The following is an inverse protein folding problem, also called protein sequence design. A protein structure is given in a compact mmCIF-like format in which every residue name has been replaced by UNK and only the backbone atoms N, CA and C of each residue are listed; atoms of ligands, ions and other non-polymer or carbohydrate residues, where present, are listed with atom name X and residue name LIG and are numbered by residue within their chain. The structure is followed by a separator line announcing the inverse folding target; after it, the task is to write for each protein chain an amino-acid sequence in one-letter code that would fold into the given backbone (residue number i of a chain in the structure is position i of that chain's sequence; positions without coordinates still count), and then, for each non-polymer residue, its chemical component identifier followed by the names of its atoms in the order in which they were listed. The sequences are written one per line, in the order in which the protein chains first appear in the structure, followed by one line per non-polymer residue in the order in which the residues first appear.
data_IF_797692827387
#
_entry.id   IF_797692827387
#
_cell.length_a   1.000
_cell.length_b   1.000
_cell.length_c   1.000
_cell.angle_alpha   90.00
_cell.angle_beta   90.00
_cell.angle_gamma   90.00
#
_symmetry.space_group_name_H-M   'P 1'
#
loop_
_entity.id
_entity.type
_entity.pdbx_description
1 polymer ?
#
# COMPACT_ATOMS: atom_id res chain seq x y z
N UNK A 1 29.12 -42.22 13.21
CA UNK A 1 28.83 -40.88 13.13
C UNK A 1 28.51 -40.23 11.95
N UNK A 2 28.02 -40.65 10.86
CA UNK A 2 27.69 -40.80 9.52
C UNK A 2 26.20 -40.39 9.17
N UNK A 3 25.11 -40.40 9.98
CA UNK A 3 24.05 -40.56 9.90
C UNK A 3 23.01 -38.64 9.59
N UNK A 4 24.17 -37.98 9.90
CA UNK A 4 24.25 -36.20 10.77
C UNK A 4 23.68 -35.37 9.40
N UNK A 5 24.80 -36.04 8.66
CA UNK A 5 24.83 -35.56 7.12
C UNK A 5 23.88 -35.29 6.03
N UNK A 6 23.41 -36.61 6.49
CA UNK A 6 22.57 -37.27 5.07
C UNK A 6 21.24 -36.71 5.43
N UNK A 7 20.74 -36.40 6.62
CA UNK A 7 19.40 -35.59 7.41
C UNK A 7 19.48 -34.54 6.98
N UNK A 8 20.63 -33.31 7.19
CA UNK A 8 20.61 -32.40 6.95
C UNK A 8 20.28 -32.03 5.08
N UNK A 9 21.14 -32.63 4.49
CA UNK A 9 20.52 -32.36 2.70
C UNK A 9 19.69 -32.92 2.61
N UNK A 10 18.81 -33.90 2.79
CA UNK A 10 17.08 -34.12 2.95
C UNK A 10 16.56 -32.94 3.16
N UNK A 11 16.32 -32.28 4.49
CA UNK A 11 15.77 -31.20 4.61
C UNK A 11 16.65 -29.61 3.82
N UNK A 12 17.69 -29.44 3.56
CA UNK A 12 18.16 -28.51 2.89
C UNK A 12 17.19 -28.65 1.47
N UNK A 13 17.32 -30.21 0.72
CA UNK A 13 16.70 -30.35 -0.70
C UNK A 13 15.11 -29.94 -0.10
N UNK A 14 14.26 -30.57 0.77
CA UNK A 14 12.45 -30.19 0.96
C UNK A 14 12.68 -28.98 0.84
N UNK A 15 13.11 -27.59 1.52
CA UNK A 15 13.37 -26.25 1.91
C UNK A 15 13.67 -25.59 0.72
N UNK A 16 14.97 -26.41 -0.51
CA UNK A 16 14.81 -25.64 -1.51
C UNK A 16 13.79 -25.82 -2.42
N UNK A 17 13.37 -27.13 -2.59
CA UNK A 17 12.03 -27.50 -3.46
C UNK A 17 10.53 -26.97 -2.96
N UNK A 18 10.22 -26.27 -1.57
CA UNK A 18 9.31 -25.71 -0.96
C UNK A 18 9.79 -24.43 -1.30
N UNK A 19 10.78 -23.84 -1.67
CA UNK A 19 11.17 -22.36 -1.96
C UNK A 19 10.74 -21.88 -3.35
N UNK A 20 10.75 -23.08 -3.88
CA UNK A 20 10.52 -23.19 -5.81
C UNK A 20 9.04 -23.20 -5.81
N UNK A 21 8.04 -23.70 -4.80
CA UNK A 21 6.32 -24.21 -5.26
C UNK A 21 6.51 -22.76 -5.89
N UNK A 22 5.46 -22.29 -6.98
CA UNK A 22 4.74 -21.61 -7.69
C UNK A 22 4.10 -20.84 -6.36
N UNK A 23 3.19 -21.44 -5.84
CA UNK A 23 2.31 -20.46 -4.78
C UNK A 23 3.19 -19.84 -3.53
N UNK A 24 4.07 -20.34 -3.20
CA UNK A 24 4.98 -19.39 -2.56
C UNK A 24 5.89 -18.74 -3.22
N UNK A 25 6.52 -18.78 -4.08
CA UNK A 25 6.60 -17.54 -5.06
C UNK A 25 5.93 -16.37 -5.42
N UNK A 26 4.28 -16.88 -6.20
CA UNK A 26 3.19 -15.84 -6.08
C UNK A 26 2.90 -15.45 -5.08
N UNK A 27 2.52 -15.52 -3.55
CA UNK A 27 2.59 -15.21 -2.43
C UNK A 27 4.02 -14.13 -2.18
N UNK A 28 5.07 -14.62 -2.07
CA UNK A 28 6.27 -13.96 -2.01
C UNK A 28 6.11 -12.27 -2.96
N UNK A 29 6.18 -12.96 -4.04
CA UNK A 29 5.90 -11.85 -4.97
C UNK A 29 4.48 -10.25 -4.69
N UNK A 30 3.19 -10.87 -4.02
CA UNK A 30 2.60 -10.25 -3.81
C UNK A 30 2.55 -9.18 -2.43
N UNK A 31 2.82 -10.54 -1.72
CA UNK A 31 3.12 -10.09 -0.01
C UNK A 31 4.37 -8.93 0.12
N UNK A 32 5.01 -9.08 -0.75
CA UNK A 32 6.78 -8.80 -0.04
C UNK A 32 7.29 -7.09 -1.90
N UNK A 33 6.56 -8.43 -2.84
CA UNK A 33 6.86 -7.24 -4.59
C UNK A 33 6.12 -6.65 -4.39
N UNK A 34 5.18 -6.42 -4.90
CA UNK A 34 3.82 -5.06 -4.51
C UNK A 34 4.29 -3.86 -3.59
N UNK A 35 4.48 -4.42 -1.99
CA UNK A 35 4.84 -3.36 -1.16
C UNK A 35 5.76 -2.57 -1.68
N UNK A 36 7.34 -3.24 -1.74
CA UNK A 36 8.31 -2.77 -2.55
C UNK A 36 8.63 -2.06 -3.73
N UNK A 37 7.75 -1.95 -4.61
CA UNK A 37 7.37 -1.41 -6.04
C UNK A 37 6.61 -0.25 -5.50
N UNK A 38 5.54 -0.70 -4.88
CA UNK A 38 4.69 0.06 -4.11
C UNK A 38 5.51 1.68 -3.92
N UNK A 39 6.55 1.32 -2.94
CA UNK A 39 7.60 2.21 -2.20
C UNK A 39 8.64 2.65 -2.98
N UNK A 40 8.86 2.33 -3.92
CA UNK A 40 9.75 2.65 -5.67
C UNK A 40 8.87 3.95 -5.89
N UNK A 41 7.54 3.49 -6.39
CA UNK A 41 6.96 4.71 -7.16
C UNK A 41 6.63 5.73 -6.14
N UNK A 42 6.02 5.25 -4.81
CA UNK A 42 6.01 7.01 -3.88
C UNK A 42 7.29 7.42 -3.88
N UNK A 43 8.36 6.95 -3.68
CA UNK A 43 9.51 7.40 -3.49
C UNK A 43 9.55 8.83 -4.80
N UNK A 44 9.04 8.80 -6.33
CA UNK A 44 9.31 9.66 -7.18
C UNK A 44 7.53 10.48 -6.95
N UNK A 45 6.88 10.12 -6.22
CA UNK A 45 5.37 10.92 -5.85
C UNK A 45 5.99 12.79 -6.13
N UNK A 46 5.41 13.47 -7.05
CA UNK A 46 5.58 15.04 -6.93
C UNK A 46 4.94 15.62 -5.89
N UNK A 47 5.47 16.24 -4.91
CA UNK A 47 4.61 16.99 -4.04
C UNK A 47 3.41 18.08 -4.59
N UNK A 48 1.84 18.24 -4.57
CA UNK A 48 1.48 18.98 -4.80
C UNK A 48 1.24 20.49 -3.56
N UNK A 49 2.40 20.27 -2.95
CA UNK A 49 2.24 22.10 -1.55
C UNK A 49 1.42 22.56 -1.82
N UNK A 50 1.29 23.48 -1.28
CA UNK A 50 0.41 24.60 -0.98
C UNK A 50 -0.83 25.06 -1.96
N UNK A 51 0.11 24.97 -3.42
CA UNK A 51 -0.44 25.57 -4.55
C UNK A 51 -0.59 24.49 -5.69
N UNK A 52 -1.17 23.53 -5.62
CA UNK A 52 -1.68 22.56 -6.56
C UNK A 52 -1.42 22.74 -7.82
N UNK A 53 -2.46 23.45 -8.56
CA UNK A 53 -2.43 23.63 -10.03
C UNK A 53 -0.62 24.10 -9.98
N UNK A 54 -0.63 24.86 -10.10
CA UNK A 54 1.08 25.48 -9.93
C UNK A 54 2.55 24.89 -9.92
N UNK A 55 2.20 23.98 -8.74
CA UNK A 55 3.29 23.13 -8.71
C UNK A 55 2.83 21.61 -9.16
N UNK A 56 1.93 21.21 -9.91
CA UNK A 56 1.57 20.21 -10.56
C UNK A 56 1.88 20.05 -12.32
N UNK A 57 1.10 21.60 -12.67
CA UNK A 57 1.04 21.53 -13.76
C UNK A 57 3.00 21.65 -14.96
N UNK A 58 4.26 21.79 -14.29
CA UNK A 58 5.30 21.10 -14.98
C UNK A 58 5.34 19.80 -14.64
N UNK A 59 4.75 18.86 -13.99
CA UNK A 59 5.25 17.92 -13.93
C UNK A 59 3.98 16.74 -13.96
N UNK A 60 2.79 17.41 -14.72
CA UNK A 60 1.47 16.60 -14.95
C UNK A 60 1.49 15.68 -15.14
N UNK A 61 2.85 14.75 -16.26
CA UNK A 61 2.82 13.60 -16.97
C UNK A 61 3.42 12.60 -15.99
N UNK A 62 4.20 13.23 -15.09
CA UNK A 62 4.91 12.21 -13.76
C UNK A 62 3.93 12.02 -12.89
N UNK A 63 3.06 13.25 -12.52
CA UNK A 63 2.01 12.95 -11.44
C UNK A 63 0.84 11.67 -12.33
N UNK A 64 0.38 12.14 -13.25
CA UNK A 64 -0.38 11.13 -13.73
C UNK A 64 0.40 9.24 -14.02
N UNK A 65 1.33 9.55 -14.66
CA UNK A 65 2.14 8.03 -14.48
C UNK A 65 2.29 7.62 -12.86
N UNK A 66 2.60 8.40 -11.94
CA UNK A 66 2.50 7.75 -10.56
C UNK A 66 1.26 7.44 -10.25
N UNK A 67 0.83 7.97 -10.30
CA UNK A 67 -1.09 8.07 -9.48
C UNK A 67 -1.16 6.74 -10.49
N UNK A 68 -1.12 6.76 -12.03
CA UNK A 68 -1.47 5.47 -12.51
C UNK A 68 -1.32 4.30 -12.07
N UNK A 69 0.44 4.25 -11.76
CA UNK A 69 1.05 3.05 -11.15
C UNK A 69 0.84 2.96 -9.46
N UNK A 70 0.57 4.01 -9.27
CA UNK A 70 0.46 3.61 -7.37
C UNK A 70 -1.25 2.79 -7.76
N UNK A 71 -2.42 3.21 -8.09
CA UNK A 71 -3.85 2.95 -8.27
C UNK A 71 -3.50 1.20 -8.30
N UNK A 72 -3.35 0.50 -9.05
CA UNK A 72 -3.05 -0.67 -8.74
C UNK A 72 -2.25 -1.69 -7.86
N UNK A 73 -1.26 -0.85 -7.68
CA UNK A 73 -0.31 -0.88 -6.23
C UNK A 73 -0.91 -0.96 -5.01
N UNK A 74 -1.58 -0.29 -4.49
CA UNK A 74 -2.56 0.39 -3.72
C UNK A 74 -3.76 -1.21 -3.57
N UNK A 75 -4.16 -1.58 -4.60
CA UNK A 75 -5.03 -2.66 -4.90
C UNK A 75 -4.25 -3.56 -4.54
N UNK A 76 -2.94 -3.65 -4.78
CA UNK A 76 -2.41 -4.92 -4.68
C UNK A 76 -1.49 -5.31 -2.93
N UNK A 77 -1.37 -4.15 -2.65
CA UNK A 77 -1.51 -4.18 -1.37
C UNK A 77 -2.55 -4.26 0.07
N UNK A 78 -3.85 -3.82 -0.49
CA UNK A 78 -5.38 -4.62 -0.32
C UNK A 78 -5.45 -6.02 -0.33
N UNK A 79 -5.03 -6.91 -1.30
CA UNK A 79 -5.29 -8.44 -2.02
C UNK A 79 -4.35 -9.23 -0.80
N UNK A 80 -3.11 -8.42 -0.79
CA UNK A 80 -2.12 -8.85 0.01
C UNK A 80 -2.68 -8.93 1.85
N UNK A 81 -2.92 -7.82 2.22
CA UNK A 81 -3.98 -7.81 3.64
C UNK A 81 -4.69 -8.53 3.31
N UNK A 82 -5.71 -9.21 2.66
CA UNK A 82 -6.62 -10.27 2.46
C UNK A 82 -6.10 -11.49 2.64
N UNK A 83 -5.32 -11.96 1.76
CA UNK A 83 -3.77 -13.00 1.73
C UNK A 83 -3.81 -13.39 3.19
N UNK A 84 -3.03 -12.25 3.78
CA UNK A 84 -2.59 -12.30 5.36
C UNK A 84 -4.11 -12.35 6.37
N UNK A 85 -5.34 -12.39 6.41
CA UNK A 85 -6.46 -12.84 6.82
C UNK A 85 -6.75 -14.20 5.99
N UNK A 86 -6.66 -14.39 5.10
CA UNK A 86 -7.38 -15.50 4.21
C UNK A 86 -7.30 -17.01 5.17
N UNK A 87 -6.26 -17.23 5.98
CA UNK A 87 -5.81 -18.38 6.83
C UNK A 87 -6.50 -18.39 8.10
N UNK A 88 -6.85 -17.62 8.60
CA UNK A 88 -7.71 -17.24 9.99
C UNK A 88 -9.11 -17.15 9.58
N UNK A 89 -9.99 -17.63 11.00
CA UNK A 89 -11.17 -17.66 10.28
C UNK A 89 -12.02 -17.15 11.85
N UNK A 90 -13.28 -16.59 12.39
CA UNK A 90 -13.46 -16.00 13.25
C UNK A 90 -14.21 -14.17 13.30
N UNK A 91 -14.70 -13.77 14.03
CA UNK A 91 -15.12 -12.53 14.29
C UNK A 91 -13.96 -11.52 13.92
N UNK A 92 -12.50 -11.50 14.64
CA UNK A 92 -11.25 -10.80 14.14
C UNK A 92 -11.13 -10.77 12.49
N UNK A 93 -11.08 -12.08 12.42
CA UNK A 93 -10.49 -12.62 10.60
C UNK A 93 -11.75 -11.53 9.86
N UNK A 94 -12.81 -11.40 10.68
CA UNK A 94 -14.06 -10.73 9.57
C UNK A 94 -14.12 -9.72 9.56
N UNK A 95 -13.60 -9.06 10.62
CA UNK A 95 -13.28 -7.72 10.86
C UNK A 95 -12.08 -6.92 10.25
N UNK A 96 -11.36 -7.40 9.31
CA UNK A 96 -10.05 -7.33 9.05
C UNK A 96 -10.50 -7.49 7.74
N UNK A 97 -11.17 -8.22 7.25
CA UNK A 97 -12.04 -8.39 5.74
C UNK A 97 -12.87 -6.98 5.46
N UNK A 98 -13.39 -7.12 6.28
CA UNK A 98 -14.57 -5.86 5.81
C UNK A 98 -13.25 -4.24 6.14
N UNK A 99 -12.16 -4.06 7.16
CA UNK A 99 -11.36 -3.48 6.68
C UNK A 99 -10.72 -2.99 5.46
N UNK A 100 -10.49 -4.65 4.75
CA UNK A 100 -9.73 -4.28 3.71
C UNK A 100 -11.02 -3.97 2.66
N UNK A 101 -11.96 -4.25 2.88
CA UNK A 101 -13.12 -4.14 1.39
C UNK A 101 -13.16 -2.42 1.87
N UNK A 102 -13.26 -1.66 2.73
CA UNK A 102 -13.80 -0.28 2.59
C UNK A 102 -12.28 0.46 2.43
N UNK A 103 -10.91 0.12 2.66
CA UNK A 103 -10.02 0.14 2.34
C UNK A 103 -9.96 0.47 0.53
N UNK A 104 -10.15 -0.76 0.26
CA UNK A 104 -9.90 -0.90 -1.49
C UNK A 104 -11.22 -0.09 -2.15
N UNK A 105 -12.04 -0.29 -1.28
CA UNK A 105 -13.06 1.21 -2.38
C UNK A 105 -12.97 2.54 -2.21
N UNK A 106 -12.59 2.71 -0.45
CA UNK A 106 -12.53 4.22 -0.69
C UNK A 106 -10.63 4.87 -1.18
N UNK A 107 -9.53 3.79 -0.61
CA UNK A 107 -8.36 4.90 -1.56
C UNK A 107 -8.18 4.59 -2.32
N UNK A 108 -8.56 3.43 -3.69
CA UNK A 108 -8.70 3.86 -4.80
C UNK A 108 -9.45 4.27 -5.52
N UNK A 109 -10.75 4.78 -4.88
CA UNK A 109 -11.21 6.01 -5.71
C UNK A 109 -10.72 7.13 -5.25
N UNK A 110 -10.42 7.87 -4.38
CA UNK A 110 -9.20 8.34 -4.00
C UNK A 110 -7.89 8.73 -4.84
N UNK A 111 -7.46 7.50 -5.24
CA UNK A 111 -6.33 7.61 -5.99
C UNK A 111 -6.70 7.87 -7.54
N UNK A 112 -7.96 7.36 -7.87
CA UNK A 112 -8.28 7.77 -8.83
C UNK A 112 -8.70 9.42 -9.38
N UNK A 113 -9.15 10.03 -8.32
CA UNK A 113 -9.86 11.16 -8.41
C UNK A 113 -8.74 11.98 -7.91
N UNK A 114 -7.88 12.25 -6.91
CA UNK A 114 -6.96 13.10 -6.49
C UNK A 114 -5.70 12.72 -7.81
N UNK A 115 -5.08 11.89 -8.20
CA UNK A 115 -4.22 11.50 -9.04
C UNK A 115 -5.14 11.58 -10.12
N UNK A 116 -5.46 10.61 -10.89
CA UNK A 116 -5.41 10.52 -12.46
C UNK A 116 -6.67 11.88 -12.52
N UNK A 117 -7.77 12.16 -12.10
CA UNK A 117 -8.97 13.00 -12.68
C UNK A 117 -7.88 14.56 -13.02
N UNK A 118 -7.52 14.59 -11.59
CA UNK A 118 -6.68 15.77 -11.23
C UNK A 118 -5.82 16.01 -12.42
N UNK A 119 -5.16 14.94 -12.79
CA UNK A 119 -4.20 15.21 -13.86
C UNK A 119 -4.34 15.69 -15.12
N UNK A 120 -5.41 15.29 -15.52
CA UNK A 120 -6.14 14.87 -16.45
C UNK A 120 -6.89 16.24 -16.98
N UNK A 121 -7.77 17.41 -15.65
CA UNK A 121 -7.77 18.64 -15.65
C UNK A 121 -7.22 19.52 -15.82
N UNK A 122 -5.65 19.37 -15.47
CA UNK A 122 -4.25 19.98 -15.16
C UNK A 122 -3.66 19.87 -16.76
N UNK A 123 -3.90 18.87 -17.65
CA UNK A 123 -3.40 19.03 -19.00
C UNK A 123 -4.23 19.17 -19.96
N UNK A 124 -5.72 19.04 -19.85
CA UNK A 124 -6.80 19.73 -20.76
C UNK A 124 -6.63 21.01 -20.30
N UNK A 125 -6.23 21.61 -19.44
CA UNK A 125 -6.63 23.26 -19.08
C UNK A 125 -5.68 24.06 -20.19
N UNK A 126 -4.54 23.81 -20.48
CA UNK A 126 -3.05 24.06 -21.05
C UNK A 126 -4.04 24.98 -22.32
N UNK A 127 -4.69 25.19 -23.28
CA UNK A 127 -5.13 25.82 -24.19
C UNK A 127 -6.24 26.63 -23.67
N UNK A 128 -6.64 26.51 -22.08
CA UNK A 128 -8.04 27.32 -21.83
C UNK A 128 -7.95 28.56 -22.03
N UNK A 129 -8.59 29.64 -21.56
CA UNK A 129 -8.48 31.30 -21.47
C UNK A 129 -8.48 31.04 -19.83
N UNK A 130 -7.78 32.26 -19.94
CA UNK A 130 -7.08 32.74 -18.74
C UNK A 130 -8.50 31.89 -17.18
N UNK A 131 -9.31 32.98 -17.95
CA UNK A 131 -10.56 32.46 -16.33
C UNK A 131 -11.42 30.98 -16.59
N UNK A 132 -11.42 30.44 -17.09
CA UNK A 132 -11.49 28.87 -17.16
C UNK A 132 -10.41 28.13 -16.75
N UNK A 133 -8.87 28.78 -16.88
CA UNK A 133 -7.82 27.82 -16.21
C UNK A 133 -8.02 28.33 -14.53
N UNK A 134 -8.63 29.03 -13.73
CA UNK A 134 -8.68 29.93 -12.85
C UNK A 134 -9.54 29.03 -12.62
N UNK A 135 -11.06 28.47 -13.10
CA UNK A 135 -11.87 27.47 -12.38
C UNK A 135 -11.30 26.67 -12.31
N UNK A 136 -10.31 25.66 -13.03
CA UNK A 136 -9.75 24.44 -13.08
C UNK A 136 -8.75 24.57 -12.02
N UNK A 137 -7.96 25.56 -11.55
CA UNK A 137 -7.25 25.80 -10.31
C UNK A 137 -7.64 26.03 -9.15
N UNK A 138 -9.36 26.22 -9.43
CA UNK A 138 -9.78 25.99 -7.62
C UNK A 138 -10.64 24.62 -7.68
N UNK A 139 -11.05 24.26 -8.50
CA UNK A 139 -11.32 22.62 -8.36
C UNK A 139 -10.06 21.78 -8.13
N UNK A 140 -9.06 21.75 -8.59
CA UNK A 140 -7.74 21.44 -8.25
C UNK A 140 -7.34 20.97 -7.20
N UNK A 141 -7.29 22.47 -6.31
CA UNK A 141 -7.03 22.67 -5.35
C UNK A 141 -8.33 22.28 -3.92
N UNK A 142 -9.55 22.62 -4.58
CA UNK A 142 -10.68 21.54 -3.59
C UNK A 142 -10.53 19.89 -3.65
N UNK A 143 -10.30 19.33 -4.48
CA UNK A 143 -9.95 18.07 -4.53
C UNK A 143 -8.59 17.64 -3.07
N UNK A 144 -7.87 18.54 -3.11
CA UNK A 144 -5.94 18.22 -3.07
C UNK A 144 -5.63 18.84 -1.73
N UNK A 145 -6.48 19.99 -1.43
CA UNK A 145 -5.82 20.94 0.23
C UNK A 145 -7.39 20.41 1.07
N UNK A 146 -8.72 20.75 0.48
CA UNK A 146 -9.62 20.03 1.79
C UNK A 146 -9.90 18.85 1.98
N UNK A 147 -9.51 18.51 3.57
CA UNK A 147 -9.23 17.12 4.03
C UNK A 147 -10.85 16.13 4.41
N UNK A 148 -11.08 16.97 4.37
CA UNK A 148 -13.29 17.11 4.84
C UNK A 148 -14.27 17.16 3.76
N UNK A 149 -14.15 18.56 3.29
CA UNK A 149 -14.54 19.21 2.55
C UNK A 149 -14.31 18.23 0.89
N UNK A 150 -13.00 18.21 0.46
CA UNK A 150 -13.01 17.34 -0.79
C UNK A 150 -13.24 15.74 -0.48
N UNK A 151 -14.27 15.93 -1.53
CA UNK A 151 -14.46 14.07 -1.39
C UNK A 151 -13.53 13.17 -1.73
N UNK A 152 -12.12 13.81 -2.50
CA UNK A 152 -10.92 13.00 -2.12
C UNK A 152 -10.52 12.81 -0.55
N UNK A 153 -10.09 13.50 -0.15
CA UNK A 153 -9.45 13.79 1.61
C UNK A 153 -10.55 12.68 2.27
N UNK A 154 -12.07 12.83 2.14
CA UNK A 154 -12.45 12.57 2.98
C UNK A 154 -12.33 10.93 2.51
N UNK A 155 -12.24 10.23 1.11
CA UNK A 155 -11.87 8.60 0.63
C UNK A 155 -10.01 8.81 1.25
N UNK A 156 -9.67 9.27 1.20
CA UNK A 156 -8.06 8.96 1.78
C UNK A 156 -8.46 8.75 3.31
N UNK A 157 -9.29 9.30 4.35
CA UNK A 157 -9.15 9.20 5.25
C UNK A 157 -10.18 7.66 5.61
N UNK A 158 -11.15 7.52 5.15
CA UNK A 158 -12.24 6.69 5.20
C UNK A 158 -11.29 5.14 4.37
N UNK A 159 -10.54 5.26 3.90
CA UNK A 159 -9.97 3.87 3.01
C UNK A 159 -8.17 3.91 4.21
N UNK A 160 -8.04 4.67 4.43
CA UNK A 160 -6.75 4.86 5.62
C UNK A 160 -7.16 4.16 7.09
N UNK A 161 -8.60 4.61 7.42
CA UNK A 161 -8.78 3.88 8.19
C UNK A 161 -9.28 2.08 8.32
N UNK A 162 -9.68 1.97 7.07
CA UNK A 162 -10.56 0.61 7.15
C UNK A 162 -8.66 0.09 6.95
N UNK A 163 -7.59 0.31 6.22
CA UNK A 163 -6.24 0.05 6.49
C UNK A 163 -5.73 -0.60 7.97
N UNK A 164 -6.16 0.82 8.86
CA UNK A 164 -5.41 0.28 10.06
C UNK A 164 -6.68 -0.54 10.68
N UNK A 165 -7.31 -0.42 10.53
CA UNK A 165 -8.88 -1.92 11.04
C UNK A 165 -8.03 -3.24 10.70
N UNK A 166 -8.04 -3.52 9.25
CA UNK A 166 -7.56 -4.68 8.70
C UNK A 166 -5.83 -4.62 9.84
N UNK A 167 -5.03 -4.17 9.51
CA UNK A 167 -3.57 -4.24 10.17
C UNK A 167 -3.63 -4.48 11.52
N UNK A 168 -4.71 -3.70 12.53
CA UNK A 168 -4.75 -3.94 13.57
C UNK A 168 -5.56 -5.73 13.66
N UNK A 169 -6.35 -6.00 13.35
CA UNK A 169 -6.71 -7.51 13.08
C UNK A 169 -5.88 -8.51 12.65
N UNK A 170 -5.23 -8.10 11.43
CA UNK A 170 -3.56 -9.13 11.17
C UNK A 170 -3.12 -9.42 12.59
N UNK A 171 -2.39 -7.96 13.15
CA UNK A 171 -1.82 -8.03 14.09
C UNK A 171 -2.11 -8.89 15.27
N UNK A 172 -3.41 -8.97 15.70
CA UNK A 172 -4.20 -9.63 16.44
C UNK A 172 -3.93 -11.19 16.54
N UNK A 173 -4.39 -11.50 15.43
CA UNK A 173 -4.16 -13.21 14.62
C UNK A 173 -2.74 -13.31 15.01
N UNK A 174 -1.73 -12.73 14.15
CA UNK A 174 -0.25 -13.24 14.30
C UNK A 174 -0.09 -13.18 15.52
N UNK A 175 -0.39 -12.29 16.68
CA UNK A 175 0.15 -12.44 17.64
C UNK A 175 -0.26 -13.65 18.73
N UNK A 176 -1.44 -14.27 18.63
CA UNK A 176 -2.78 -15.10 18.73
C UNK A 176 -1.88 -16.58 18.43
N UNK A 177 -1.61 -16.24 17.41
CA UNK A 177 -0.24 -17.39 16.84
C UNK A 177 1.07 -17.59 17.29
N UNK A 178 1.17 -16.63 17.74
CA UNK A 178 2.70 -16.88 18.23
C UNK A 178 3.89 -16.11 17.78
N UNK A 179 3.69 -15.10 16.63
CA UNK A 179 4.61 -14.95 15.83
C UNK A 179 5.20 -13.36 16.91
N UNK A 180 6.45 -13.40 16.41
CA UNK A 180 7.35 -12.14 17.10
C UNK A 180 6.60 -10.72 17.09
N UNK A 181 6.81 -10.01 17.90
CA UNK A 181 6.24 -8.83 18.41
C UNK A 181 6.79 -7.76 16.88
N UNK A 182 8.10 -7.65 17.01
CA UNK A 182 8.79 -6.76 15.87
C UNK A 182 8.35 -6.73 14.44
N UNK A 183 8.46 -7.99 13.59
CA UNK A 183 7.86 -7.75 12.46
C UNK A 183 6.12 -7.58 12.67
N UNK A 184 5.48 -7.83 13.23
CA UNK A 184 3.95 -7.64 13.73
C UNK A 184 3.93 -6.25 13.96
N UNK A 185 4.58 -5.33 14.72
CA UNK A 185 4.55 -3.62 14.99
C UNK A 185 5.29 -3.09 13.59
N UNK A 186 6.23 -3.62 13.08
CA UNK A 186 6.07 -3.48 11.78
C UNK A 186 5.53 -2.83 10.62
N UNK A 187 4.25 -4.30 10.74
CA UNK A 187 2.46 -3.87 9.89
C UNK A 187 2.26 -2.66 9.96
N UNK A 188 2.58 -1.92 11.03
CA UNK A 188 2.06 -0.47 11.16
C UNK A 188 2.07 0.63 10.63
N UNK A 189 3.91 0.35 9.85
CA UNK A 189 3.95 1.07 8.61
C UNK A 189 3.08 1.07 6.90
N UNK A 190 2.11 -0.03 7.03
CA UNK A 190 1.07 0.85 6.06
C UNK A 190 0.50 1.84 6.55
N UNK A 191 -0.36 1.74 7.23
CA UNK A 191 -1.45 3.02 7.99
C UNK A 191 -0.64 4.15 7.99
N UNK A 192 0.66 4.17 8.17
CA UNK A 192 1.71 5.26 8.43
C UNK A 192 2.19 5.68 7.38
N UNK A 193 2.49 4.61 6.21
CA UNK A 193 2.73 5.37 4.57
C UNK A 193 1.44 5.89 4.11
N UNK A 194 0.38 5.40 4.60
CA UNK A 194 -0.91 5.98 3.37
C UNK A 194 -1.25 7.01 3.98
N UNK A 195 -0.93 7.78 5.93
CA UNK A 195 -1.43 8.99 6.34
C UNK A 195 -0.18 9.77 6.14
N UNK A 196 1.21 9.61 5.51
CA UNK A 196 2.30 10.14 4.97
C UNK A 196 2.22 10.44 3.24
N UNK A 197 1.12 9.95 2.57
CA UNK A 197 0.59 9.87 1.22
C UNK A 197 1.23 11.31 0.58
N UNK A 198 1.68 11.71 -0.24
CA UNK A 198 2.41 12.87 -0.77
C UNK A 198 3.71 13.38 -0.13
N UNK A 199 4.33 12.94 1.15
CA UNK A 199 5.78 13.29 1.37
C UNK A 199 6.10 12.37 1.81
N UNK A 200 7.29 12.40 0.53
CA UNK A 200 8.64 12.03 0.49
C UNK A 200 9.24 12.58 1.95
N UNK A 201 10.34 11.81 2.60
CA UNK A 201 10.22 10.70 2.55
C UNK A 201 8.88 9.41 3.08
N UNK A 202 8.26 10.11 4.03
CA UNK A 202 7.35 9.51 5.24
C UNK A 202 6.84 8.15 4.74
N UNK A 203 6.33 8.20 3.25
CA UNK A 203 5.12 7.32 2.80
C UNK A 203 6.30 6.08 2.52
N UNK A 204 7.47 6.74 1.81
CA UNK A 204 8.50 5.10 1.81
C UNK A 204 8.68 4.95 2.48
N UNK A 205 9.03 5.19 3.68
CA UNK A 205 9.72 4.74 5.06
C UNK A 205 8.05 3.71 5.83
N UNK A 206 7.38 4.37 5.64
CA UNK A 206 6.48 3.62 5.86
C UNK A 206 5.87 2.42 5.31
N UNK A 207 5.75 2.47 4.23
CA UNK A 207 5.48 1.04 3.35
C UNK A 207 6.89 0.08 3.15
N UNK A 208 8.22 0.72 3.31
CA UNK A 208 9.25 0.09 3.54
C UNK A 208 9.48 -1.12 4.80
N UNK A 209 8.92 -0.14 5.83
CA UNK A 209 8.75 -0.64 7.30
C UNK A 209 7.52 -2.04 7.61
N UNK A 210 6.55 -1.85 6.33
CA UNK A 210 5.46 -3.30 6.65
C UNK A 210 6.20 -3.64 5.43
N UNK A 211 6.69 -3.74 4.55
CA UNK A 211 7.29 -5.18 3.50
C UNK A 211 7.78 -5.25 3.95
N UNK A 212 8.99 -5.40 5.03
CA UNK A 212 10.10 -5.85 5.97
C UNK A 212 9.41 -6.30 6.93
N UNK A 213 8.22 -6.19 7.68
CA UNK A 213 7.89 -6.79 8.86
C UNK A 213 6.95 -8.03 7.67
N UNK A 214 6.53 -7.82 6.77
CA UNK A 214 5.64 -9.29 5.98
C UNK A 214 7.01 -10.05 5.80
N UNK A 215 7.89 -9.56 5.02
CA UNK A 215 9.00 -10.86 4.67
C UNK A 215 9.77 -11.26 5.52
N UNK A 216 9.32 -10.92 6.49
CA UNK A 216 10.37 -11.54 7.97
C UNK A 216 9.28 -12.23 8.84
N UNK A 217 8.02 -11.95 8.74
CA UNK A 217 6.80 -12.91 9.11
C UNK A 217 6.78 -14.07 7.92
N UNK A 218 7.13 -14.30 6.98
CA UNK A 218 6.45 -15.05 5.81
C UNK A 218 8.24 -15.76 5.52
N UNK A 219 9.20 -15.36 5.54
CA UNK A 219 10.32 -15.83 5.40
C UNK A 219 11.30 -16.49 6.51
N UNK A 220 11.40 -15.87 7.73
CA UNK A 220 11.75 -15.49 8.99
C UNK A 220 10.94 -16.69 9.82
N UNK A 221 9.82 -16.66 10.06
CA UNK A 221 9.15 -17.37 10.82
C UNK A 221 7.94 -18.65 10.35
N UNK A 222 7.25 -18.21 9.19
CA UNK A 222 6.85 -19.23 8.55
C UNK A 222 7.44 -20.42 8.29
N UNK A 223 8.27 -20.08 7.33
CA UNK A 223 8.97 -21.50 7.08
C UNK A 223 10.42 -22.49 7.80
N UNK A 224 10.41 -20.84 9.42
CA UNK A 224 11.11 -22.16 10.12
C UNK A 224 10.38 -22.78 11.61
N UNK A 225 9.41 -22.53 11.11
CA UNK A 225 8.34 -23.83 12.14
C UNK A 225 7.59 -24.36 11.49
#
# INVERSE_FOLDING_TARGET
MTTDTADTESKSRETARSIRDPRVVGRGLLLVGAPFLLAVVLWFHPSAGDEPFAALSPVVDTWFLVHALLLPLFGLLGIGLYVLLSEYRGTVATVGRVGVAVYLVCYLAFEAIAGIATAVLIRESGDLAADQREGVAAVVDVVLTEPIDGVAGLLAVVGTVGNLVAVLAIAVLLRRSGAPLVPVVLLAGSPIGLVAHGATPGATIGILAFCFGVAWLEFGWRLTD
#
